data_IF_932354028778
#
_entry.id   IF_932354028778
#
_cell.length_a   1.000
_cell.length_b   1.000
_cell.length_c   1.000
_cell.angle_alpha   90.00
_cell.angle_beta   90.00
_cell.angle_gamma   90.00
#
_symmetry.space_group_name_H-M   'P 1'
#
loop_
_entity.id
_entity.type
_entity.pdbx_description
1 polymer ?
#
# COMPACT_ATOMS: atom_id res chain seq x y z
N UNK A 1 -10.32 -7.04 23.26
CA UNK A 1 -9.50 -7.83 23.62
C UNK A 1 -8.25 -7.13 24.59
N UNK A 2 -8.26 -7.20 25.33
CA UNK A 2 -6.98 -6.44 26.37
C UNK A 2 -5.75 -7.43 26.72
N UNK A 3 -6.09 -8.61 26.31
CA UNK A 3 -4.84 -9.83 26.80
C UNK A 3 -4.34 -9.89 25.42
N UNK A 4 -4.19 -9.63 24.35
CA UNK A 4 -3.47 -10.11 23.24
C UNK A 4 -2.31 -9.47 23.37
N UNK A 5 -1.16 -10.25 23.82
CA UNK A 5 0.40 -10.09 23.56
C UNK A 5 0.70 -9.94 22.46
N UNK A 6 0.88 -9.07 21.62
CA UNK A 6 1.83 -9.38 20.06
C UNK A 6 3.10 -9.93 20.46
N UNK A 7 3.69 -10.46 20.31
CA UNK A 7 4.81 -11.30 20.16
C UNK A 7 5.56 -12.17 19.07
N UNK A 8 6.98 -12.23 19.13
CA UNK A 8 7.62 -13.11 18.00
C UNK A 8 8.48 -11.62 17.19
N UNK A 9 8.79 -12.05 16.13
CA UNK A 9 9.58 -11.15 15.33
C UNK A 9 8.79 -9.64 14.76
N UNK A 10 7.74 -9.52 14.47
CA UNK A 10 7.06 -8.28 14.37
C UNK A 10 7.13 -7.35 15.53
N UNK A 11 6.80 -8.13 16.77
CA UNK A 11 6.62 -7.22 17.82
C UNK A 11 8.15 -6.62 18.41
N UNK A 12 9.36 -7.84 18.04
CA UNK A 12 10.68 -7.23 17.88
C UNK A 12 11.12 -6.16 17.37
N UNK A 13 10.76 -6.45 15.83
CA UNK A 13 11.01 -5.14 15.20
C UNK A 13 10.69 -3.79 15.48
N UNK A 14 9.22 -4.07 15.68
CA UNK A 14 8.77 -2.54 16.12
C UNK A 14 9.49 -1.86 17.80
N UNK A 15 9.66 -2.51 18.44
CA UNK A 15 10.12 -2.14 19.83
C UNK A 15 11.49 -1.70 19.49
N UNK A 16 12.68 -2.32 18.34
CA UNK A 16 13.72 -1.78 17.78
C UNK A 16 13.45 -0.48 17.14
N UNK A 17 12.49 -0.17 16.48
CA UNK A 17 12.08 0.91 15.74
C UNK A 17 11.56 1.87 16.99
N UNK A 18 11.43 1.66 18.02
CA UNK A 18 10.92 2.55 19.20
C UNK A 18 12.14 2.80 19.48
N UNK A 19 12.91 2.23 20.15
CA UNK A 19 14.52 2.24 20.71
C UNK A 19 15.07 3.05 19.79
N UNK A 20 15.00 2.72 18.70
CA UNK A 20 15.82 4.07 17.68
C UNK A 20 14.71 5.57 17.23
N UNK A 21 13.88 5.44 17.52
CA UNK A 21 12.97 7.10 17.79
C UNK A 21 12.10 6.88 16.25
N UNK A 22 11.83 5.78 15.56
CA UNK A 22 11.77 5.47 14.14
C UNK A 22 10.14 5.35 14.07
N UNK A 23 9.72 5.08 15.07
CA UNK A 23 8.34 5.28 15.27
C UNK A 23 8.31 5.57 16.87
N UNK A 24 6.72 5.72 17.25
CA UNK A 24 6.73 6.34 18.63
C UNK A 24 5.89 4.83 19.80
N UNK A 25 6.44 4.97 20.79
CA UNK A 25 5.59 4.40 21.58
C UNK A 25 4.32 4.04 21.72
N UNK A 26 3.31 5.31 21.57
CA UNK A 26 1.99 5.30 21.71
C UNK A 26 1.35 4.14 20.48
N UNK A 27 1.79 4.35 18.99
CA UNK A 27 1.91 3.64 17.95
C UNK A 27 1.71 2.72 18.16
N UNK A 28 3.09 1.77 19.34
CA UNK A 28 2.65 0.75 20.02
C UNK A 28 1.58 0.25 20.55
N UNK A 29 1.38 1.10 21.44
CA UNK A 29 0.01 0.91 22.53
C UNK A 29 -0.93 0.62 22.10
N UNK A 30 -1.42 1.44 20.81
CA UNK A 30 -2.74 1.93 20.17
C UNK A 30 -2.52 0.54 18.48
N UNK A 31 -1.43 0.04 18.29
CA UNK A 31 -1.17 -1.48 17.42
C UNK A 31 -2.93 -2.19 17.95
N UNK A 32 -3.04 -2.35 19.01
CA UNK A 32 -4.11 -3.67 19.12
C UNK A 32 -5.73 -3.06 19.06
N UNK A 33 -5.79 -1.71 18.55
CA UNK A 33 -7.63 -0.65 18.44
C UNK A 33 -6.75 0.00 16.79
N UNK A 34 -5.88 -0.25 16.04
CA UNK A 34 -5.50 0.51 14.77
C UNK A 34 -5.77 -0.76 13.79
N UNK A 35 -7.04 -0.72 13.29
CA UNK A 35 -7.40 -1.36 12.01
C UNK A 35 -6.09 -2.23 11.39
N UNK A 36 -6.04 -3.42 11.37
CA UNK A 36 -4.79 -4.57 11.52
C UNK A 36 -4.68 -4.64 9.67
N UNK A 37 -3.96 -3.51 9.29
CA UNK A 37 -3.39 -3.36 7.95
C UNK A 37 -2.77 -2.23 7.41
N UNK A 38 -3.23 -1.22 8.48
CA UNK A 38 -2.53 -0.15 7.46
C UNK A 38 -1.57 1.01 8.35
N UNK A 39 -1.78 0.47 9.77
CA UNK A 39 -0.95 2.05 10.81
C UNK A 39 -0.08 1.78 11.40
N UNK A 40 0.76 1.24 11.58
CA UNK A 40 2.02 1.39 12.03
C UNK A 40 3.16 1.74 11.31
N UNK A 41 2.81 2.76 11.58
CA UNK A 41 4.10 4.23 10.74
C UNK A 41 5.28 4.16 11.74
N UNK A 42 6.37 4.12 10.80
CA UNK A 42 7.60 4.25 11.09
C UNK A 42 8.56 4.67 9.89
N UNK A 43 9.61 5.02 10.36
CA UNK A 43 10.55 5.78 8.89
C UNK A 43 10.96 4.46 8.32
N UNK A 44 10.81 4.33 7.08
CA UNK A 44 10.99 2.85 5.71
C UNK A 44 12.90 2.78 5.83
N UNK A 45 13.63 4.68 5.92
CA UNK A 45 14.98 4.23 6.22
C UNK A 45 15.56 3.23 7.39
N UNK A 46 14.92 3.97 8.74
CA UNK A 46 15.41 2.90 9.93
C UNK A 46 14.62 1.49 9.81
N UNK A 47 13.70 1.16 9.25
CA UNK A 47 12.85 -0.31 8.65
C UNK A 47 13.80 -1.05 8.71
N UNK A 48 14.53 -0.67 7.04
CA UNK A 48 15.12 -1.18 6.28
C UNK A 48 16.67 -1.17 7.42
N UNK A 49 16.98 -0.34 8.01
CA UNK A 49 18.64 -0.70 8.68
C UNK A 49 18.38 -1.93 10.26
N UNK A 50 17.02 -1.64 10.76
CA UNK A 50 16.45 -2.89 11.57
C UNK A 50 16.38 -3.76 10.98
N UNK A 51 15.75 -4.19 10.01
CA UNK A 51 15.58 -5.46 9.47
C UNK A 51 17.15 -6.10 8.72
N UNK A 52 18.20 -5.54 8.53
CA UNK A 52 19.30 -5.68 8.18
C UNK A 52 20.11 -6.33 9.35
N UNK A 53 19.64 -5.24 10.81
CA UNK A 53 20.90 -5.39 11.92
C UNK A 53 20.38 -6.83 12.83
N UNK A 54 18.63 -7.67 12.24
CA UNK A 54 18.28 -8.36 13.00
C UNK A 54 18.53 -9.91 12.04
N UNK A 55 18.77 -9.74 10.88
CA UNK A 55 19.28 -10.37 10.04
C UNK A 55 21.25 -10.70 10.57
N UNK A 56 21.69 -9.57 10.33
CA UNK A 56 23.28 -10.07 10.50
C UNK A 56 23.01 -11.01 12.11
N UNK A 57 22.35 -10.44 13.14
CA UNK A 57 22.75 -10.82 14.45
C UNK A 57 21.93 -12.19 14.46
N UNK A 58 20.75 -12.78 14.24
CA UNK A 58 20.51 -14.25 13.29
C UNK A 58 22.01 -15.08 12.68
N UNK A 59 22.77 -14.44 12.42
CA UNK A 59 23.85 -15.46 11.49
C UNK A 59 22.75 -15.44 9.82
N UNK A 60 21.97 -14.73 9.44
CA UNK A 60 21.21 -14.84 8.23
C UNK A 60 22.83 -14.08 7.01
N UNK A 61 23.32 -15.09 6.16
CA UNK A 61 24.10 -14.34 4.93
C UNK A 61 23.38 -13.54 4.45
N UNK A 62 23.12 -12.46 4.20
CA UNK A 62 22.47 -11.63 3.53
C UNK A 62 23.52 -11.20 1.86
N UNK A 63 22.68 -11.40 0.73
CA UNK A 63 22.57 -11.08 -0.93
C UNK A 63 22.25 -9.96 -1.13
N UNK A 64 22.83 -8.86 -1.12
CA UNK A 64 21.92 -7.11 -1.29
C UNK A 64 22.14 -7.26 -2.73
N UNK A 65 21.43 -6.46 -3.29
CA UNK A 65 21.89 -6.39 -4.92
C UNK A 65 21.81 -7.55 -6.16
N UNK A 66 20.88 -8.61 -5.80
CA UNK A 66 20.67 -10.00 -6.15
C UNK A 66 19.46 -9.63 -6.53
N UNK A 67 19.06 -9.99 -7.74
CA UNK A 67 17.71 -10.75 -8.49
C UNK A 67 17.46 -11.86 -8.55
N UNK A 68 16.55 -12.78 -8.24
CA UNK A 68 16.25 -14.10 -8.85
C UNK A 68 15.95 -14.08 -10.55
N UNK A 69 16.31 -15.47 -10.65
CA UNK A 69 16.23 -15.34 -12.21
C UNK A 69 15.26 -16.69 -12.80
N UNK A 70 15.28 -17.61 -12.03
CA UNK A 70 14.81 -19.22 -11.69
C UNK A 70 15.22 -19.80 -10.91
N UNK A 71 14.04 -20.89 -11.01
CA UNK A 71 14.17 -22.00 -9.91
C UNK A 71 14.87 -23.28 -10.59
N UNK A 72 15.95 -23.45 -9.90
CA UNK A 72 16.00 -24.88 -9.88
C UNK A 72 15.57 -25.91 -9.17
N UNK A 73 15.28 -26.67 -10.19
CA UNK A 73 14.35 -27.93 -9.57
C UNK A 73 14.99 -29.12 -10.48
N UNK A 74 14.98 -30.15 -8.87
CA UNK A 74 15.83 -31.45 -9.81
C UNK A 74 14.12 -32.96 -8.85
N UNK A 75 13.97 -33.96 -9.66
CA UNK A 75 12.66 -34.32 -9.45
C UNK A 75 11.73 -34.11 -8.61
N UNK A 76 10.93 -32.95 -8.76
CA UNK A 76 10.18 -32.42 -8.62
C UNK A 76 9.94 -31.90 -7.32
N UNK A 77 11.47 -30.95 -6.71
CA UNK A 77 11.71 -30.42 -5.54
C UNK A 77 12.72 -29.27 -6.19
N UNK A 78 12.57 -27.93 -5.40
CA UNK A 78 13.16 -27.42 -5.55
C UNK A 78 14.58 -27.03 -4.47
N UNK A 79 16.14 -27.12 -5.55
CA UNK A 79 17.10 -27.53 -4.68
C UNK A 79 18.22 -26.26 -4.49
N UNK A 80 16.93 -25.07 -5.08
CA UNK A 80 17.65 -23.75 -5.18
C UNK A 80 17.40 -22.58 -6.32
N UNK A 81 17.87 -21.67 -6.38
CA UNK A 81 17.98 -20.17 -7.48
C UNK A 81 18.86 -20.15 -7.95
N UNK A 82 18.80 -19.70 -9.22
CA UNK A 82 19.47 -18.96 -10.12
C UNK A 82 19.36 -17.01 -10.10
N UNK A 83 20.75 -16.54 -9.50
CA UNK A 83 20.66 -15.15 -9.30
C UNK A 83 21.03 -14.15 -10.42
N UNK A 84 21.39 -12.92 -10.40
CA UNK A 84 22.20 -12.24 -11.02
C UNK A 84 22.17 -11.04 -9.79
N UNK A 85 23.89 -10.91 -9.89
CA UNK A 85 24.03 -9.61 -9.09
C UNK A 85 25.19 -9.07 -9.81
N UNK A 86 25.91 -8.18 -9.12
CA UNK A 86 27.15 -7.41 -9.86
C UNK A 86 28.24 -8.46 -9.90
N UNK A 87 28.22 -9.76 -9.38
CA UNK A 87 29.15 -10.57 -9.94
C UNK A 87 29.24 -11.68 -10.80
N UNK A 88 27.96 -10.96 -11.15
CA UNK A 88 27.06 -12.53 -12.28
C UNK A 88 26.33 -12.58 -12.09
N UNK A 89 26.13 -13.85 -12.93
CA UNK A 89 24.90 -14.78 -12.36
C UNK A 89 25.48 -16.40 -12.14
N UNK A 90 24.91 -16.23 -11.05
CA UNK A 90 25.37 -17.88 -9.87
C UNK A 90 23.52 -18.79 -9.68
N UNK A 91 24.46 -19.74 -9.19
CA UNK A 91 23.28 -20.81 -8.15
C UNK A 91 23.74 -20.94 -7.01
N UNK A 92 22.66 -21.01 -6.32
CA UNK A 92 22.11 -20.73 -5.02
C UNK A 92 21.85 -22.19 -4.69
N UNK A 93 22.39 -23.02 -3.74
CA UNK A 93 21.62 -24.57 -3.92
C UNK A 93 21.29 -24.23 -1.83
N UNK A 94 20.10 -25.04 -1.94
CA UNK A 94 19.37 -24.51 -0.95
C UNK A 94 19.07 -26.58 -0.94
N UNK A 95 18.79 -26.75 0.72
CA UNK A 95 18.11 -27.88 1.09
C UNK A 95 16.53 -27.44 1.26
N UNK A 96 16.04 -26.13 1.51
CA UNK A 96 14.66 -25.15 1.36
C UNK A 96 14.90 -24.41 0.53
N UNK A 97 14.26 -23.78 -0.20
CA UNK A 97 13.36 -22.71 -0.26
C UNK A 97 12.79 -21.67 -0.17
N UNK A 98 12.44 -20.74 0.58
CA UNK A 98 11.30 -19.83 1.27
C UNK A 98 10.60 -18.79 -0.08
N UNK A 99 9.78 -18.62 -0.83
CA UNK A 99 9.37 -17.69 -1.43
C UNK A 99 8.84 -16.50 -0.93
N UNK A 100 9.70 -15.98 -0.64
CA UNK A 100 9.42 -14.69 0.46
C UNK A 100 9.15 -13.27 -0.99
N UNK A 101 9.43 -13.51 -1.92
CA UNK A 101 9.16 -12.61 -2.91
C UNK A 101 7.90 -12.17 -2.83
N UNK A 102 6.75 -12.05 -2.74
CA UNK A 102 5.78 -11.39 -2.62
C UNK A 102 4.27 -11.38 -3.74
N UNK A 103 5.19 -12.23 -4.68
CA UNK A 103 4.42 -12.01 -6.02
C UNK A 103 5.10 -13.57 -6.38
N UNK A 104 5.47 -14.69 -5.66
CA UNK A 104 5.12 -16.01 -6.02
C UNK A 104 6.10 -16.29 -7.21
N UNK A 105 7.47 -15.35 -7.37
CA UNK A 105 8.16 -15.54 -8.62
C UNK A 105 9.19 -16.74 -8.65
N UNK A 106 9.45 -17.41 -7.09
CA UNK A 106 9.79 -18.89 -7.47
C UNK A 106 9.08 -19.97 -7.14
N UNK A 107 7.86 -19.33 -6.68
CA UNK A 107 7.02 -20.80 -7.07
C UNK A 107 6.62 -20.81 -8.54
N UNK A 108 5.93 -20.04 -9.44
CA UNK A 108 6.18 -19.80 -10.75
C UNK A 108 7.06 -20.42 -11.62
N UNK A 109 8.02 -19.89 -11.21
CA UNK A 109 9.08 -20.56 -12.30
C UNK A 109 9.65 -21.76 -11.69
N UNK A 110 9.51 -22.00 -10.44
CA UNK A 110 9.14 -23.73 -10.09
C UNK A 110 8.56 -24.75 -11.04
N UNK A 111 7.26 -24.02 -11.66
CA UNK A 111 6.36 -24.75 -12.03
C UNK A 111 4.69 -24.88 -11.63
N UNK A 112 5.13 -24.45 -9.86
CA UNK A 112 3.76 -24.45 -9.48
C UNK A 112 2.34 -23.38 -9.44
N UNK A 113 1.64 -24.41 -9.66
CA UNK A 113 0.43 -23.51 -10.39
C UNK A 113 -0.01 -22.19 -9.13
N UNK A 114 -0.20 -21.04 -10.18
CA UNK A 114 -0.34 -20.32 -9.56
C UNK A 114 -1.69 -19.65 -10.72
N UNK A 115 -3.15 -18.81 -9.75
CA UNK A 115 -3.76 -18.05 -10.21
C UNK A 115 -3.26 -16.12 -10.69
N UNK A 116 -3.28 -15.95 -11.44
CA UNK A 116 -3.31 -14.21 -11.95
C UNK A 116 -4.31 -13.57 -11.34
N UNK A 117 -3.85 -12.42 -10.39
CA UNK A 117 -4.39 -11.56 -10.26
C UNK A 117 -4.31 -10.01 -10.48
N UNK A 118 -5.39 -9.85 -11.45
CA UNK A 118 -5.23 -7.89 -12.06
C UNK A 118 -6.24 -6.75 -11.14
N UNK A 119 -6.32 -7.42 -10.47
CA UNK A 119 -8.27 -7.11 -9.60
C UNK A 119 -7.84 -6.04 -8.47
N UNK A 120 -6.18 -6.00 -7.96
CA UNK A 120 -6.07 -4.97 -7.19
C UNK A 120 -4.85 -4.02 -7.44
N UNK A 121 -5.16 -2.84 -7.44
CA UNK A 121 -3.90 -1.41 -8.17
C UNK A 121 -2.55 -1.94 -7.60
N UNK A 122 -1.57 -1.66 -8.38
CA UNK A 122 -0.22 -0.95 -8.17
C UNK A 122 -0.37 0.50 -7.86
N UNK A 123 0.58 0.31 -6.32
CA UNK A 123 0.88 1.35 -5.88
C UNK A 123 2.07 2.13 -5.71
N UNK A 124 2.78 3.20 -6.02
CA UNK A 124 3.81 4.27 -4.98
C UNK A 124 3.52 4.85 -4.36
N UNK A 125 3.84 4.42 -2.91
CA UNK A 125 3.56 5.17 -1.53
C UNK A 125 5.06 6.07 -1.56
N UNK A 126 4.35 7.74 -1.28
CA UNK A 126 4.72 9.02 -1.84
C UNK A 126 5.24 9.36 -0.12
N UNK A 127 6.60 9.71 0.21
CA UNK A 127 6.66 10.68 1.63
C UNK A 127 7.09 12.21 1.47
N UNK A 128 5.95 12.54 1.92
CA UNK A 128 6.12 14.36 1.55
C UNK A 128 6.94 14.73 2.91
N UNK A 129 7.69 15.60 2.53
CA UNK A 129 8.07 16.53 4.01
C UNK A 129 7.59 18.15 3.69
N UNK A 130 8.02 18.75 5.04
CA UNK A 130 7.82 20.30 5.32
C UNK A 130 6.23 20.78 4.89
N UNK A 131 5.27 20.06 5.27
CA UNK A 131 3.97 20.08 5.30
C UNK A 131 3.79 21.12 7.11
N UNK A 132 2.42 21.98 6.98
CA UNK A 132 2.43 22.45 7.85
C UNK A 132 1.13 22.13 8.35
N UNK A 133 1.38 20.95 9.41
CA UNK A 133 0.17 20.48 10.49
C UNK A 133 -0.45 21.39 10.49
N UNK A 134 -0.58 22.38 11.55
CA UNK A 134 -1.25 23.31 11.81
C UNK A 134 -2.23 24.15 11.26
N UNK A 135 -1.31 24.14 9.73
CA UNK A 135 -2.15 24.73 8.84
C UNK A 135 -3.66 23.87 8.00
N UNK A 136 -3.21 22.50 7.94
CA UNK A 136 -3.85 21.56 7.04
C UNK A 136 -5.30 21.73 8.95
N UNK A 137 -4.65 21.20 9.96
CA UNK A 137 -5.80 21.10 10.48
C UNK A 137 -6.94 22.51 10.77
N UNK A 138 -6.23 23.59 10.66
CA UNK A 138 -6.86 24.47 10.92
C UNK A 138 -8.02 24.48 9.50
N UNK A 139 -7.56 24.53 8.23
CA UNK A 139 -8.22 24.63 7.17
C UNK A 139 -9.61 23.51 7.45
N UNK A 140 -9.18 21.99 7.90
CA UNK A 140 -9.95 20.59 7.86
C UNK A 140 -11.10 20.87 9.03
N UNK A 141 -10.78 22.08 10.17
CA UNK A 141 -11.60 22.57 10.92
C UNK A 141 -12.52 23.38 10.97
N UNK A 142 -11.95 24.54 9.77
CA UNK A 142 -12.93 25.46 9.30
C UNK A 142 -14.12 24.84 7.60
N UNK A 143 -13.42 23.73 7.27
CA UNK A 143 -14.11 22.93 6.16
C UNK A 143 -14.12 21.56 6.57
N UNK A 144 -15.80 21.31 7.30
CA UNK A 144 -15.62 19.90 8.17
C UNK A 144 -15.97 19.46 6.11
N UNK A 145 -15.91 17.92 7.10
CA UNK A 145 -16.05 16.67 5.99
C UNK A 145 -17.05 16.40 5.32
N UNK A 146 -17.77 16.74 4.59
CA UNK A 146 -19.45 16.27 4.21
C UNK A 146 -19.80 15.08 3.33
N UNK A 147 -20.44 14.73 2.51
CA UNK A 147 -20.79 13.96 1.49
C UNK A 147 -20.36 14.80 0.24
N UNK A 148 -19.92 14.19 -0.69
CA UNK A 148 -20.03 14.93 -1.73
C UNK A 148 -21.10 15.34 -2.66
N UNK A 149 -21.38 16.70 -2.96
CA UNK A 149 -22.72 16.83 -3.59
C UNK A 149 -23.47 16.19 -4.35
N UNK A 150 -24.73 16.25 -5.08
CA UNK A 150 -25.02 15.52 -6.38
C UNK A 150 -24.82 16.42 -7.76
N UNK A 151 -24.02 17.64 -7.54
CA UNK A 151 -23.45 18.20 -8.99
C UNK A 151 -22.26 17.92 -9.12
N UNK A 152 -21.34 17.57 -8.00
CA UNK A 152 -19.76 16.68 -7.75
C UNK A 152 -20.00 15.40 -8.56
N UNK A 153 -21.10 14.65 -7.77
CA UNK A 153 -20.84 13.47 -8.06
C UNK A 153 -21.77 13.70 -10.20
N UNK A 154 -22.62 14.48 -10.00
CA UNK A 154 -22.74 14.77 -11.45
C UNK A 154 -21.74 14.97 -12.88
N UNK A 155 -20.80 15.86 -12.50
CA UNK A 155 -19.72 16.48 -13.16
C UNK A 155 -18.30 15.35 -12.96
N UNK A 156 -18.23 14.74 -11.94
CA UNK A 156 -17.08 13.64 -11.74
C UNK A 156 -17.47 12.67 -12.85
N UNK A 157 -18.38 11.94 -13.09
CA UNK A 157 -18.82 11.08 -13.95
C UNK A 157 -18.66 11.26 -15.67
N UNK A 158 -19.27 12.44 -15.52
CA UNK A 158 -19.28 13.37 -16.89
C UNK A 158 -17.51 13.32 -16.98
N UNK A 159 -17.26 13.73 -16.24
CA UNK A 159 -15.53 13.76 -16.18
C UNK A 159 -14.91 12.29 -16.80
N UNK A 160 -14.92 11.40 -16.30
CA UNK A 160 -15.06 10.26 -16.13
C UNK A 160 -15.00 9.29 -17.30
N UNK A 161 -16.60 9.82 -17.95
CA UNK A 161 -17.05 9.24 -19.34
C UNK A 161 -15.97 10.06 -20.37
N UNK A 162 -15.61 11.16 -20.35
CA UNK A 162 -14.84 11.66 -21.06
C UNK A 162 -13.06 11.59 -21.32
N UNK A 163 -12.83 11.20 -19.61
CA UNK A 163 -11.28 10.64 -20.15
C UNK A 163 -11.09 9.47 -20.36
N UNK A 164 -12.35 8.43 -19.58
CA UNK A 164 -12.11 6.58 -19.92
C UNK A 164 -12.72 6.44 -21.52
N UNK A 165 -13.26 7.27 -22.24
CA UNK A 165 -14.64 6.95 -23.64
C UNK A 165 -15.15 5.67 -22.50
N UNK A 166 -15.71 5.81 -21.67
CA UNK A 166 -16.53 4.35 -21.37
C UNK A 166 -17.87 5.10 -20.96
N UNK A 167 -19.35 4.03 -21.39
CA UNK A 167 -20.15 4.65 -21.12
C UNK A 167 -20.51 5.13 -19.63
N UNK A 168 -21.76 6.49 -19.43
CA UNK A 168 -21.64 6.46 -17.58
C UNK A 168 -22.04 5.70 -17.05
N UNK A 169 -22.49 4.28 -17.30
CA UNK A 169 -23.11 3.29 -16.57
C UNK A 169 -21.42 2.39 -16.03
N UNK A 170 -20.38 2.54 -16.81
CA UNK A 170 -19.29 1.89 -16.28
C UNK A 170 -18.45 2.95 -16.05
N UNK A 171 -18.00 4.09 -15.59
CA UNK A 171 -17.71 5.33 -15.50
C UNK A 171 -18.23 5.12 -14.19
N UNK A 172 -19.10 5.18 -13.52
CA UNK A 172 -19.39 5.01 -12.11
C UNK A 172 -19.30 3.50 -11.31
N UNK A 173 -18.87 2.60 -11.99
CA UNK A 173 -18.08 1.17 -11.38
C UNK A 173 -16.62 1.07 -10.86
N UNK A 174 -16.02 1.83 -12.08
CA UNK A 174 -14.47 2.22 -11.70
C UNK A 174 -14.35 2.47 -10.12
N UNK A 175 -13.12 2.09 -9.71
CA UNK A 175 -12.36 2.36 -8.50
C UNK A 175 -12.55 3.87 -8.17
N UNK A 176 -11.87 4.46 -9.15
CA UNK A 176 -11.95 5.78 -8.81
C UNK A 176 -13.30 6.83 -8.62
N UNK A 177 -14.38 6.18 -9.22
CA UNK A 177 -15.80 6.53 -8.80
C UNK A 177 -15.89 6.51 -7.56
N UNK A 178 -15.67 5.51 -6.69
CA UNK A 178 -16.07 4.97 -5.73
C UNK A 178 -15.49 5.20 -4.68
N UNK A 179 -14.26 5.88 -4.57
CA UNK A 179 -12.99 6.04 -3.59
C UNK A 179 -13.55 8.03 -3.50
N UNK A 180 -13.56 8.50 -5.14
CA UNK A 180 -13.58 9.89 -4.85
C UNK A 180 -15.34 10.21 -4.49
N UNK A 181 -16.31 9.44 -4.70
CA UNK A 181 -17.60 9.78 -4.25
C UNK A 181 -18.13 9.39 -3.11
N UNK A 182 -17.32 8.84 -2.28
CA UNK A 182 -17.52 7.74 -0.75
C UNK A 182 -16.83 8.70 0.44
N UNK A 183 -17.56 9.15 1.64
CA UNK A 183 -16.97 9.35 2.83
C UNK A 183 -17.62 8.69 3.83
N UNK A 184 -16.98 8.99 5.09
CA UNK A 184 -17.10 8.40 6.34
C UNK A 184 -17.62 10.03 7.40
N UNK A 185 -18.71 10.26 6.30
CA UNK A 185 -18.98 11.33 7.24
C UNK A 185 -19.18 11.71 9.62
N UNK A 186 -19.57 10.28 9.63
CA UNK A 186 -19.64 9.89 11.07
C UNK A 186 -18.21 10.27 12.01
N UNK A 187 -16.75 10.40 11.01
CA UNK A 187 -15.54 10.09 11.95
C UNK A 187 -15.41 11.52 11.97
N UNK A 188 -14.77 11.62 12.97
CA UNK A 188 -14.69 13.36 13.67
C UNK A 188 -13.16 13.55 13.10
N UNK A 189 -12.98 13.99 12.13
CA UNK A 189 -11.67 13.89 11.48
C UNK A 189 -10.44 14.77 12.63
N UNK A 190 -11.21 15.80 12.55
CA UNK A 190 -10.47 16.54 13.90
C UNK A 190 -9.78 16.03 15.12
N UNK A 191 -10.86 15.09 15.62
CA UNK A 191 -10.65 14.24 16.52
C UNK A 191 -9.19 13.60 16.71
N UNK A 192 -9.74 12.95 15.47
CA UNK A 192 -9.16 11.49 15.04
C UNK A 192 -7.56 11.83 14.67
N UNK A 193 -7.32 13.08 14.01
CA UNK A 193 -6.27 14.14 14.27
C UNK A 193 -4.94 14.34 15.15
N UNK A 194 -6.09 14.75 16.30
CA UNK A 194 -5.54 15.33 17.35
C UNK A 194 -5.27 13.99 17.75
N UNK A 195 -5.45 12.76 18.33
CA UNK A 195 -5.33 11.95 18.75
C UNK A 195 -4.56 10.92 18.55
N UNK A 196 -4.71 10.70 16.87
CA UNK A 196 -3.86 9.46 15.99
C UNK A 196 -2.50 9.78 15.31
N UNK A 197 -3.19 11.75 14.84
CA UNK A 197 -1.84 11.83 13.47
C UNK A 197 -1.79 11.68 12.12
N UNK A 198 -3.27 10.89 11.55
CA UNK A 198 -3.57 10.21 10.62
C UNK A 198 -4.94 10.26 10.13
N UNK A 199 -4.64 9.91 8.60
CA UNK A 199 -6.00 10.22 7.84
C UNK A 199 -6.05 8.98 7.10
N UNK A 200 -7.29 8.05 7.53
CA UNK A 200 -7.63 7.13 6.62
C UNK A 200 -8.40 8.00 5.57
N UNK A 201 -8.90 7.62 4.61
CA UNK A 201 -10.01 8.30 3.30
C UNK A 201 -10.17 9.50 3.05
N UNK A 202 -9.93 10.25 2.00
CA UNK A 202 -10.12 11.53 1.65
C UNK A 202 -10.95 12.31 2.15
N UNK A 203 -10.18 13.91 2.55
CA UNK A 203 -10.82 15.00 3.08
C UNK A 203 -11.95 15.27 2.49
N UNK A 204 -13.81 15.67 2.57
CA UNK A 204 -14.74 15.64 1.33
C UNK A 204 -14.57 17.35 1.21
N UNK A 205 -13.60 17.93 1.63
CA UNK A 205 -13.26 19.54 0.56
C UNK A 205 -11.76 18.93 0.10
N UNK A 206 -10.87 18.16 -0.47
CA UNK A 206 -10.26 18.26 -1.36
C UNK A 206 -10.62 17.55 -2.88
N UNK A 207 -12.31 17.19 -3.03
CA UNK A 207 -12.77 17.01 -4.33
C UNK A 207 -12.88 18.56 -4.98
N UNK A 208 -13.52 19.60 -3.69
CA UNK A 208 -13.63 20.78 -4.33
C UNK A 208 -12.07 21.09 -5.08
N UNK A 209 -11.09 21.29 -4.50
CA UNK A 209 -9.68 21.30 -4.52
C UNK A 209 -9.63 20.83 -6.25
N UNK A 210 -9.70 19.61 -6.28
CA UNK A 210 -9.50 18.56 -7.59
C UNK A 210 -10.27 19.27 -8.73
N UNK A 211 -11.68 19.19 -8.01
CA UNK A 211 -12.67 19.95 -9.60
C UNK A 211 -12.30 21.20 -9.85
N UNK A 212 -11.82 22.36 -9.26
CA UNK A 212 -11.28 23.37 -9.24
C UNK A 212 -10.02 23.40 -9.61
N UNK A 213 -9.37 22.14 -9.52
CA UNK A 213 -7.90 21.85 -10.31
C UNK A 213 -7.81 21.32 -11.88
N UNK A 214 -9.10 20.40 -11.95
CA UNK A 214 -9.37 20.34 -13.22
C UNK A 214 -9.55 21.15 -13.98
N UNK A 215 -10.48 21.96 -13.30
CA UNK A 215 -11.24 23.01 -14.43
C UNK A 215 -10.06 24.18 -14.70
N UNK A 216 -9.17 24.31 -14.00
CA UNK A 216 -8.03 25.26 -14.43
C UNK A 216 -6.91 24.16 -14.83
N UNK A 217 -6.82 23.03 -15.19
CA UNK A 217 -5.79 22.79 -16.18
C UNK A 217 -4.65 22.16 -15.03
N UNK A 218 -4.71 21.82 -13.87
CA UNK A 218 -3.53 21.73 -13.34
C UNK A 218 -3.75 20.28 -12.77
N UNK A 219 -4.79 19.64 -12.90
CA UNK A 219 -5.20 17.92 -12.71
C UNK A 219 -5.42 17.08 -13.31
N UNK A 220 -5.51 16.08 -13.73
CA UNK A 220 -6.06 15.18 -13.83
C UNK A 220 -6.61 13.98 -13.02
N UNK A 221 -7.19 13.65 -12.46
CA UNK A 221 -7.71 12.62 -11.50
C UNK A 221 -7.35 11.19 -12.01
N UNK A 222 -7.57 10.87 -13.21
CA UNK A 222 -7.18 9.68 -14.14
C UNK A 222 -7.27 9.83 -15.31
N UNK A 223 -5.71 9.00 -15.83
CA UNK A 223 -5.43 8.97 -16.88
C UNK A 223 -5.27 7.17 -17.32
N UNK A 224 -5.50 7.01 -18.90
CA UNK A 224 -5.13 5.56 -19.30
C UNK A 224 -3.34 5.84 -19.81
N UNK A 225 -3.26 4.71 -19.30
CA UNK A 225 -1.70 4.10 -19.61
C UNK A 225 -2.07 3.20 -20.77
N UNK A 226 -0.97 3.72 -21.98
CA UNK A 226 -1.34 2.88 -23.38
C UNK A 226 -1.12 1.67 -23.40
N UNK A 227 -2.04 0.76 -22.93
CA UNK A 227 -2.08 -0.86 -23.96
C UNK A 227 -1.67 -1.50 -22.53
N UNK A 228 -2.13 -1.20 -21.21
CA UNK A 228 -1.50 -1.38 -19.57
C UNK A 228 -3.13 -1.17 -18.77
N UNK A 229 -3.53 0.01 -18.96
CA UNK A 229 -4.72 0.22 -17.69
C UNK A 229 -5.26 1.78 -17.56
N UNK A 230 -4.85 2.42 -16.23
CA UNK A 230 -5.04 3.63 -15.41
C UNK A 230 -4.20 3.80 -14.49
N UNK A 231 -4.07 5.50 -14.16
CA UNK A 231 -3.07 5.44 -13.38
C UNK A 231 -4.40 6.88 -12.99
N UNK A 232 -4.46 6.76 -11.26
CA UNK A 232 -5.83 7.42 -10.65
C UNK A 232 -5.18 8.19 -9.92
N UNK A 233 -5.36 9.34 -9.34
CA UNK A 233 -5.12 10.21 -8.13
C UNK A 233 -5.66 8.76 -6.99
N UNK A 234 -5.14 8.46 -6.34
CA UNK A 234 -5.33 7.27 -5.19
C UNK A 234 -5.31 7.92 -4.03
N UNK A 235 -6.28 8.08 -3.11
CA UNK A 235 -6.89 8.37 -1.96
C UNK A 235 -6.80 7.49 -0.97
N UNK A 236 -6.11 6.28 -0.59
CA UNK A 236 -6.19 5.73 0.87
C UNK A 236 -6.13 6.40 2.27
N UNK A 237 -5.24 7.97 1.80
CA UNK A 237 -5.33 8.84 2.80
C UNK A 237 -3.47 9.74 3.00
N UNK A 238 -4.03 10.44 3.54
CA UNK A 238 -2.30 10.98 4.38
C UNK A 238 -1.96 10.74 5.80
N UNK A 239 -1.09 9.78 5.91
CA UNK A 239 -0.57 9.80 7.07
C UNK A 239 0.31 10.61 7.60
N UNK A 240 0.79 10.91 9.11
CA UNK A 240 1.53 11.06 9.85
C UNK A 240 2.31 10.12 9.76
N UNK A 241 3.84 10.45 9.57
CA UNK A 241 5.18 9.41 9.82
C UNK A 241 5.54 9.94 11.63
N UNK A 242 4.80 8.83 11.81
CA UNK A 242 5.28 8.54 13.54
C UNK A 242 7.55 9.39 13.65
N UNK A 243 6.98 9.87 14.09
CA UNK A 243 8.75 10.33 14.85
C UNK A 243 9.45 11.52 13.81
N UNK A 244 8.33 11.89 12.85
CA UNK A 244 9.09 12.90 11.77
C UNK A 244 7.62 14.19 11.61
N UNK A 245 7.22 14.82 12.51
CA UNK A 245 6.55 15.89 12.78
C UNK A 245 5.98 16.55 11.84
N UNK A 246 6.86 16.81 10.10
CA UNK A 246 6.59 18.00 9.53
C UNK A 246 6.48 16.81 8.26
N UNK A 247 6.05 15.54 8.09
CA UNK A 247 6.09 14.97 7.18
C UNK A 247 4.99 13.83 7.36
N UNK A 248 4.15 13.59 5.97
CA UNK A 248 3.31 13.06 5.67
C UNK A 248 3.58 11.64 4.97
N UNK A 249 2.74 10.58 4.44
CA UNK A 249 3.43 9.53 3.61
C UNK A 249 1.53 9.39 3.36
N UNK A 250 1.33 8.90 1.71
CA UNK A 250 0.47 8.79 1.40
C UNK A 250 0.20 7.87 0.03
N UNK A 251 -0.17 6.89 -0.10
CA UNK A 251 -0.61 5.94 -1.13
C UNK A 251 -1.27 6.85 -2.10
N UNK A 252 -0.84 8.02 -3.07
CA UNK A 252 -1.83 8.84 -3.21
C UNK A 252 -1.96 8.75 -4.90
N UNK A 253 -1.27 7.78 -5.70
CA UNK A 253 -1.15 7.32 -6.65
C UNK A 253 -1.50 5.79 -6.80
N UNK A 254 -2.17 5.42 -7.40
CA UNK A 254 -3.07 4.11 -8.07
C UNK A 254 -2.74 3.90 -9.38
N UNK A 255 -2.58 2.28 -9.68
CA UNK A 255 -2.94 1.95 -11.58
C UNK A 255 -3.59 0.26 -11.01
N UNK A 256 -4.58 0.69 -12.12
CA UNK A 256 -5.61 -0.68 -12.41
C UNK A 256 -5.74 -1.22 -13.72
N UNK A 257 -5.54 -2.15 -13.69
CA UNK A 257 -5.44 -3.56 -15.30
C UNK A 257 -3.82 -3.65 -15.18
N UNK A 258 -2.91 -3.35 -14.95
CA UNK A 258 -1.48 -3.97 -14.86
C UNK A 258 -1.53 -4.96 -14.82
N UNK A 259 -0.60 -6.32 -15.38
CA UNK A 259 0.09 -7.62 -14.96
C UNK A 259 0.99 -7.27 -14.39
N UNK A 260 0.86 -7.71 -13.07
CA UNK A 260 1.79 -8.00 -12.11
C UNK A 260 3.32 -8.82 -13.10
N UNK A 261 2.90 -9.92 -13.30
CA UNK A 261 3.92 -10.52 -14.08
C UNK A 261 4.70 -10.43 -15.50
N UNK A 262 3.95 -9.48 -16.14
CA UNK A 262 4.48 -8.52 -17.03
C UNK A 262 5.24 -7.45 -17.12
N UNK A 263 6.56 -8.05 -17.66
CA UNK A 263 7.79 -6.74 -17.73
C UNK A 263 7.37 -5.41 -18.12
N UNK A 264 6.79 -5.55 -19.44
CA UNK A 264 6.35 -4.50 -20.15
C UNK A 264 5.27 -3.49 -19.36
N UNK A 265 3.98 -4.38 -18.57
CA UNK A 265 3.50 -3.29 -18.02
C UNK A 265 4.11 -2.69 -16.71
N UNK A 266 4.76 -3.90 -15.89
CA UNK A 266 5.12 -3.17 -14.87
C UNK A 266 6.00 -1.83 -15.13
N UNK A 267 6.90 -1.80 -16.28
CA UNK A 267 8.16 -0.85 -16.75
C UNK A 267 6.52 0.65 -16.84
N UNK A 268 5.49 0.19 -18.03
CA UNK A 268 4.84 1.39 -18.21
C UNK A 268 4.06 2.27 -16.83
N UNK A 269 3.53 1.02 -15.68
CA UNK A 269 2.99 1.51 -14.79
C UNK A 269 4.24 2.67 -14.25
N UNK A 270 5.51 2.37 -14.02
CA UNK A 270 6.50 2.84 -13.03
C UNK A 270 6.37 3.93 -13.96
N UNK A 271 6.80 4.08 -15.15
CA UNK A 271 6.52 5.10 -15.71
C UNK A 271 5.98 6.44 -15.30
N UNK A 272 4.43 6.08 -15.30
CA UNK A 272 3.06 6.55 -15.35
C UNK A 272 3.22 7.01 -14.05
N UNK A 273 3.32 6.44 -12.38
CA UNK A 273 2.99 6.59 -11.20
C UNK A 273 4.35 7.64 -11.14
N UNK A 274 5.62 7.51 -11.39
CA UNK A 274 6.08 8.16 -10.85
C UNK A 274 6.25 9.64 -11.55
N UNK A 275 5.56 10.02 -12.56
CA UNK A 275 5.16 11.20 -13.72
C UNK A 275 3.90 11.82 -12.73
N UNK A 276 2.76 11.04 -12.60
CA UNK A 276 1.93 11.15 -11.72
C UNK A 276 2.07 11.76 -10.21
N UNK A 277 2.53 11.16 -9.52
CA UNK A 277 2.72 11.59 -8.29
C UNK A 277 3.74 12.74 -8.32
N UNK A 278 4.59 13.31 -9.13
CA UNK A 278 4.97 14.82 -9.11
C UNK A 278 3.63 15.45 -8.93
N UNK A 279 3.00 15.13 -9.69
CA UNK A 279 1.94 16.00 -10.38
C UNK A 279 1.42 16.14 -9.30
N UNK A 280 0.69 15.49 -8.61
CA UNK A 280 -0.37 15.24 -7.66
C UNK A 280 0.45 15.88 -6.25
N UNK A 281 1.73 15.95 -6.27
CA UNK A 281 2.28 16.92 -4.98
C UNK A 281 1.98 18.33 -5.71
N UNK A 282 2.11 18.80 -6.64
CA UNK A 282 2.29 20.02 -6.96
C UNK A 282 0.82 20.29 -6.78
N UNK A 283 -0.40 19.58 -7.45
CA UNK A 283 -1.30 20.13 -7.08
C UNK A 283 -1.66 19.88 -5.68
N UNK A 284 -1.15 19.51 -4.83
CA UNK A 284 -1.59 19.30 -3.01
C UNK A 284 -0.45 20.99 -2.63
N UNK A 285 0.45 20.89 -3.56
CA UNK A 285 1.05 22.56 -3.19
C UNK A 285 0.39 23.73 -3.53
N UNK A 286 -0.41 23.65 -4.70
CA UNK A 286 -0.88 24.69 -4.94
C UNK A 286 -2.31 25.18 -4.86
N UNK A 287 -2.89 23.80 -3.83
CA UNK A 287 -4.42 23.76 -3.84
C UNK A 287 -4.78 23.24 -1.83
N UNK A 288 -3.86 22.82 -1.86
CA UNK A 288 -4.05 21.84 -0.41
C UNK A 288 -3.53 23.16 0.67
N UNK A 289 -4.39 23.76 1.49
CA UNK A 289 -3.38 24.72 2.82
C UNK A 289 -2.50 23.75 3.79
N UNK A 290 -1.60 24.18 4.01
CA UNK A 290 -0.07 23.78 4.30
C UNK A 290 0.54 22.68 3.69
N UNK A 291 0.53 22.67 2.65
CA UNK A 291 1.45 21.88 1.49
C UNK A 291 1.80 23.19 0.70
N UNK A 292 2.17 24.50 0.95
CA UNK A 292 2.27 25.31 0.10
C UNK A 292 4.28 25.14 0.12
N UNK A 293 4.69 24.73 0.97
CA UNK A 293 6.18 24.65 1.05
C UNK A 293 6.40 22.82 1.02
N UNK A 294 5.69 21.95 0.57
CA UNK A 294 5.99 20.89 0.61
C UNK A 294 6.93 20.43 -0.65
N UNK A 295 7.61 19.21 -0.13
CA UNK A 295 8.46 18.71 -0.46
C UNK A 295 8.51 17.01 -0.94
N UNK A 296 8.82 16.13 -1.92
CA UNK A 296 8.80 14.85 -1.47
C UNK A 296 10.31 14.96 -1.26
N UNK A 297 10.12 13.72 -0.72
CA UNK A 297 11.42 13.26 0.26
C UNK A 297 11.66 12.09 -0.40
N UNK A 298 10.91 11.32 -0.42
CA UNK A 298 11.10 10.16 -1.50
C UNK A 298 9.92 9.20 -1.72
N UNK A 299 10.09 8.24 -2.83
CA UNK A 299 9.05 7.74 -3.06
C UNK A 299 9.21 6.20 -3.46
N UNK A 300 8.13 5.12 -3.30
CA UNK A 300 8.65 3.99 -2.93
C UNK A 300 9.66 3.47 -3.91
N UNK A 301 10.89 2.27 -3.64
CA UNK A 301 11.45 1.83 -4.81
C UNK A 301 11.42 1.30 -5.98
N UNK A 302 10.58 0.98 -5.70
CA UNK A 302 9.73 0.61 -7.61
C UNK A 302 7.95 0.41 -7.06
N UNK A 303 7.11 0.71 -7.75
CA UNK A 303 5.76 0.37 -8.32
C UNK A 303 5.50 -1.01 -7.71
N UNK A 304 5.01 -1.63 -7.08
CA UNK A 304 4.62 -3.08 -7.00
C UNK A 304 2.59 -3.28 -6.63
N UNK A 305 2.47 -4.58 -7.34
CA UNK A 305 0.95 -4.82 -7.04
C UNK A 305 0.82 -4.96 -5.90
N UNK A 306 -0.66 -4.73 -5.10
CA UNK A 306 -1.10 -5.43 -3.82
C UNK A 306 -0.79 -6.90 -4.35
N UNK A 307 -0.90 -7.26 -5.21
CA UNK A 307 -1.63 -8.69 -5.87
C UNK A 307 -1.13 -9.26 -7.35
N UNK A 308 -0.20 -10.26 -7.57
CA UNK A 308 -0.05 -10.67 -8.90
C UNK A 308 -0.66 -12.12 -9.14
N UNK A 309 0.86 -13.31 -8.60
CA UNK A 309 0.57 -14.49 -8.63
C UNK A 309 -0.29 -15.29 -7.26
N UNK A 310 -0.84 -15.61 -7.06
CA UNK A 310 -1.31 -16.31 -5.54
C UNK A 310 -1.25 -17.72 -6.57
N UNK A 311 -0.13 -18.76 -5.23
CA UNK A 311 -0.01 -20.21 -5.44
C UNK A 311 -1.50 -20.02 -5.14
N UNK A 312 -1.91 -21.66 -5.85
CA UNK A 312 -3.07 -22.33 -5.64
C UNK A 312 -2.70 -23.80 -4.75
N UNK A 313 -2.80 -23.38 -3.83
CA UNK A 313 -2.78 -24.04 -3.05
C UNK A 313 -3.65 -25.20 -2.26
N UNK A 314 -3.87 -25.92 -1.29
CA UNK A 314 -5.18 -27.64 -1.01
C UNK A 314 -6.08 -26.32 -0.56
N UNK A 315 -5.67 -25.37 0.16
CA UNK A 315 -6.99 -24.73 0.36
C UNK A 315 -7.03 -23.31 -0.20
N UNK A 316 -8.24 -23.03 -0.28
CA UNK A 316 -8.20 -20.99 -0.70
C UNK A 316 -8.87 -20.60 0.33
N UNK A 317 -8.53 -19.53 1.07
CA UNK A 317 -9.20 -19.13 2.11
C UNK A 317 -9.68 -18.00 1.85
N UNK A 318 -11.22 -17.77 2.15
CA UNK A 318 -12.50 -17.43 1.84
C UNK A 318 -12.86 -16.68 2.78
N UNK A 319 -14.05 -15.36 1.97
CA UNK A 319 -14.10 -14.12 3.32
C UNK A 319 -14.96 -14.62 4.48
N UNK A 320 -15.65 -15.90 4.53
CA UNK A 320 -16.16 -16.21 5.60
C UNK A 320 -15.26 -16.56 6.82
N UNK A 321 -13.80 -17.27 6.52
CA UNK A 321 -13.00 -17.72 7.10
C UNK A 321 -12.65 -16.35 8.23
N UNK A 322 -12.61 -15.19 7.51
CA UNK A 322 -11.85 -14.32 8.32
C UNK A 322 -13.18 -13.55 9.79
N UNK A 323 -14.10 -14.61 9.66
CA UNK A 323 -15.38 -14.58 11.42
C UNK A 323 -15.03 -16.07 12.21
N UNK A 324 -13.30 -16.14 12.38
CA UNK A 324 -13.32 -16.67 13.46
C UNK A 324 -12.89 -18.19 13.13
N UNK A 325 -12.37 -18.22 12.11
CA UNK A 325 -12.15 -19.92 11.47
C UNK A 325 -10.87 -20.52 12.68
N UNK A 326 -10.81 -21.52 12.46
CA UNK A 326 -9.76 -22.05 13.36
C UNK A 326 -9.24 -23.63 12.58
N UNK A 327 -7.91 -23.53 12.39
CA UNK A 327 -7.41 -24.69 11.67
C UNK A 327 -6.29 -25.03 12.51
N UNK A 328 -6.28 -26.72 12.52
CA UNK A 328 -5.31 -27.49 12.93
C UNK A 328 -3.54 -27.06 12.93
N UNK A 329 -3.66 -27.02 12.19
CA UNK A 329 -2.65 -26.41 11.07
C UNK A 329 -2.24 -24.73 10.76
N UNK A 330 -2.81 -24.17 11.98
CA UNK A 330 -2.61 -22.66 11.86
C UNK A 330 -0.88 -22.66 12.01
N UNK A 331 -0.58 -21.56 11.29
CA UNK A 331 0.84 -21.12 11.25
C UNK A 331 0.62 -19.32 11.72
N UNK A 332 -0.78 -18.69 11.68
CA UNK A 332 -0.28 -17.62 11.61
C UNK A 332 -1.95 -17.18 12.38
N UNK A 333 -2.14 -16.40 13.03
CA UNK A 333 -3.66 -15.76 13.87
C UNK A 333 -3.70 -14.49 13.27
N UNK A 334 -4.73 -14.32 12.26
CA UNK A 334 -5.16 -12.60 11.83
C UNK A 334 -6.11 -12.10 13.34
N UNK A 335 -5.79 -10.79 13.33
CA UNK A 335 -7.16 -10.52 14.30
C UNK A 335 -7.37 -9.55 13.13
N UNK A 336 -8.95 -9.33 13.21
CA UNK A 336 -9.79 -8.16 12.88
C UNK A 336 -10.29 -7.22 13.13
N UNK A 337 -9.35 -6.31 13.75
CA UNK A 337 -10.34 -5.35 14.71
C UNK A 337 -11.25 -4.71 14.78
N UNK A 338 -11.50 -4.32 13.10
CA UNK A 338 -12.99 -3.49 12.58
C UNK A 338 -13.95 -4.78 12.83
N UNK A 339 -13.47 -6.07 13.59
CA UNK A 339 -14.82 -6.89 13.81
C UNK A 339 -14.63 -7.57 15.45
N UNK A 340 -13.33 -7.27 15.89
CA UNK A 340 -13.19 -8.20 16.77
C UNK A 340 -13.41 -9.82 17.03
N UNK A 341 -12.76 -10.12 16.36
CA UNK A 341 -12.83 -11.24 15.66
C UNK A 341 -11.62 -12.15 15.41
N UNK A 342 -10.82 -13.12 15.47
CA UNK A 342 -9.63 -13.62 15.81
C UNK A 342 -9.65 -15.04 14.66
N UNK A 343 -9.15 -14.96 13.10
CA UNK A 343 -9.06 -16.21 12.52
C UNK A 343 -8.14 -16.65 12.31
N UNK A 344 -7.93 -17.94 11.97
CA UNK A 344 -6.40 -18.62 12.38
C UNK A 344 -5.95 -18.85 10.43
N UNK A 345 -4.90 -18.36 10.33
CA UNK A 345 -4.65 -18.81 8.81
C UNK A 345 -3.61 -20.20 8.80
N UNK A 346 -4.29 -21.17 7.80
CA UNK A 346 -3.56 -22.22 7.84
C UNK A 346 -2.30 -22.99 6.77
N UNK A 347 -1.37 -23.47 7.39
CA UNK A 347 -0.15 -23.84 6.15
C UNK A 347 -0.90 -24.57 5.37
N UNK A 348 -2.22 -24.94 5.35
CA UNK A 348 -2.42 -25.78 4.14
C UNK A 348 -2.61 -24.66 2.92
N UNK A 349 -2.77 -23.30 2.92
CA UNK A 349 -2.62 -22.37 1.88
C UNK A 349 -1.71 -22.08 0.97
N UNK A 350 -0.31 -22.45 1.38
CA UNK A 350 0.97 -22.94 1.31
C UNK A 350 1.36 -24.54 0.20
N UNK A 351 0.54 -25.12 0.94
CA UNK A 351 0.77 -26.82 0.02
C UNK A 351 0.16 -26.45 -1.05
#
# INVERSE_FOLDING_TARGET
>A
YPDIRYTGIPFEFLNRLVKLGATDKETMEKWPNLDVGYAAWFDPEMASYVFLLMAEEAGVKLMLNTYFCDAIVEENAVKGVIVQNKSGRQAVRAKVVVDATGEADVAASAGVPCTLNKGLPFGLITRIGNVNHEKVVQYLSENPVTEPDSEFKEWFKEYLVKQLGLPPEDAVKTGCYKVWTYSYPDRPIKKIWEEKGSWNFCPMEIWKLAQKAVKNGDLDIIRKVDGVGTVEAGWDGLYYQSGAEKCVHGNICMLWGPDGSNGEHVTKVEVAARKYTVELVNFLKKYFPGFEGAQIMDVGVRTMPRTSREIEGEYHFKREDRKSARFPDAVYTWVSLAREELSDIPFRILL
#
